data_IF_509268471530
#
_entry.id   IF_509268471530
#
_cell.length_a   1.000
_cell.length_b   1.000
_cell.length_c   1.000
_cell.angle_alpha   90.00
_cell.angle_beta   90.00
_cell.angle_gamma   90.00
#
_symmetry.space_group_name_H-M   'P 1'
#
loop_
_entity.id
_entity.type
_entity.pdbx_description
1 polymer ?
#
# COMPACT_ATOMS: atom_id res chain seq x y z
N UNK A 1 -5.11 14.17 -4.33
CA UNK A 1 -4.03 13.33 -4.85
C UNK A 1 -3.13 14.31 -5.47
N UNK A 2 -3.18 14.84 -6.60
CA UNK A 2 -2.05 15.14 -7.39
C UNK A 2 -1.72 16.96 -7.18
N UNK A 3 -2.45 17.39 -6.18
CA UNK A 3 -1.40 19.15 -5.91
C UNK A 3 -1.29 18.75 -4.26
N UNK A 4 -1.82 17.86 -3.38
CA UNK A 4 -1.68 18.01 -2.02
C UNK A 4 -1.19 16.40 -1.74
N UNK A 5 -0.40 15.68 -2.45
CA UNK A 5 -0.26 14.14 -1.89
C UNK A 5 0.49 14.45 -0.66
N UNK A 6 0.59 13.11 -0.30
CA UNK A 6 1.54 13.18 1.46
C UNK A 6 2.89 12.74 0.24
N UNK A 7 3.91 13.00 0.29
CA UNK A 7 4.94 12.09 -0.24
C UNK A 7 5.63 10.94 0.32
N UNK A 8 5.84 9.97 -0.46
CA UNK A 8 6.54 8.67 0.08
C UNK A 8 7.79 8.20 -0.35
N UNK A 9 8.64 7.35 0.45
CA UNK A 9 10.14 7.08 -0.08
C UNK A 9 9.85 5.56 0.38
N UNK A 10 10.32 4.89 -0.57
CA UNK A 10 10.64 3.27 -0.29
C UNK A 10 11.99 3.43 0.29
N UNK A 11 12.47 2.35 1.02
CA UNK A 11 13.84 2.02 1.61
C UNK A 11 15.27 2.29 0.59
N UNK A 12 15.17 1.70 -0.43
CA UNK A 12 16.38 2.07 -1.51
C UNK A 12 16.34 3.69 -2.24
N UNK A 13 15.03 4.16 -2.05
CA UNK A 13 14.71 5.33 -2.09
C UNK A 13 15.30 6.49 -1.41
N UNK A 14 15.12 6.21 -0.27
CA UNK A 14 15.76 7.05 0.87
C UNK A 14 17.16 6.88 1.01
N UNK A 15 17.05 5.49 0.76
CA UNK A 15 19.33 5.75 1.07
C UNK A 15 19.65 6.52 -0.18
N UNK A 16 18.92 5.94 -1.42
CA UNK A 16 19.11 7.07 -2.50
C UNK A 16 19.13 8.49 -2.04
N UNK A 17 18.07 9.21 -1.69
CA UNK A 17 18.32 10.32 -0.98
C UNK A 17 18.87 10.98 -0.18
N UNK A 18 19.60 9.95 1.49
CA UNK A 18 20.64 10.37 1.56
C UNK A 18 22.04 10.39 0.97
N UNK A 19 22.48 9.25 -0.03
CA UNK A 19 23.68 9.49 -0.77
C UNK A 19 23.59 10.78 -1.77
N UNK A 20 22.71 10.93 -2.26
CA UNK A 20 22.69 12.33 -3.11
C UNK A 20 22.60 13.61 -2.35
N UNK A 21 22.51 13.56 -1.46
CA UNK A 21 22.31 14.97 -0.51
C UNK A 21 23.76 14.71 0.43
N UNK A 22 24.29 13.84 0.07
CA UNK A 22 25.57 13.52 1.30
C UNK A 22 26.89 13.67 -0.08
N UNK A 23 26.96 13.54 -1.00
CA UNK A 23 27.49 14.06 -2.13
C UNK A 23 27.27 15.39 -2.73
N UNK A 24 26.07 16.13 -2.32
CA UNK A 24 26.25 17.49 -3.08
C UNK A 24 25.51 17.72 -4.58
N UNK A 25 24.88 15.96 -4.92
CA UNK A 25 24.19 15.22 -6.03
C UNK A 25 22.90 16.28 -6.52
N UNK A 26 22.93 17.85 -6.39
CA UNK A 26 21.64 17.98 -6.50
C UNK A 26 20.61 17.75 -7.63
N UNK A 27 19.48 17.24 -7.61
CA UNK A 27 19.08 16.92 -9.12
C UNK A 27 19.36 18.49 -9.95
N UNK A 28 18.96 18.05 -11.26
CA UNK A 28 19.20 18.58 -12.28
C UNK A 28 17.58 20.19 -11.75
N UNK A 29 18.37 21.59 -11.58
CA UNK A 29 17.11 22.17 -11.09
C UNK A 29 16.43 22.58 -12.51
N UNK A 30 15.12 22.46 -12.15
CA UNK A 30 14.31 22.97 -13.52
C UNK A 30 14.60 24.28 -13.97
N UNK A 31 14.01 24.52 -15.08
CA UNK A 31 14.81 25.61 -15.66
C UNK A 31 14.18 27.36 -14.63
N UNK A 32 13.14 27.08 -14.89
CA UNK A 32 12.66 27.77 -13.53
C UNK A 32 13.65 27.98 -12.45
N UNK A 33 13.64 27.18 -11.54
CA UNK A 33 14.67 27.08 -10.65
C UNK A 33 16.60 27.58 -11.10
N UNK A 34 16.89 27.25 -12.43
CA UNK A 34 17.86 27.77 -12.58
C UNK A 34 18.04 29.77 -12.75
N UNK A 35 17.00 30.06 -13.28
CA UNK A 35 16.56 31.46 -13.67
C UNK A 35 16.61 32.43 -11.91
N UNK A 36 15.87 31.25 -11.48
CA UNK A 36 15.76 32.04 -9.65
C UNK A 36 16.67 31.98 -8.99
N UNK A 37 17.77 30.91 -9.13
CA UNK A 37 19.17 30.93 -8.37
C UNK A 37 19.99 31.60 -9.00
N UNK A 38 19.92 31.90 -10.23
CA UNK A 38 20.61 32.85 -11.04
C UNK A 38 20.18 34.73 -10.22
N UNK A 39 18.98 35.16 -9.92
CA UNK A 39 18.31 36.03 -9.95
C UNK A 39 18.92 35.95 -8.01
N UNK A 40 19.00 35.53 -7.56
CA UNK A 40 18.97 35.10 -6.13
C UNK A 40 20.66 35.51 -6.24
N UNK A 41 21.31 34.31 -6.52
CA UNK A 41 22.98 34.79 -6.55
C UNK A 41 23.48 36.47 -6.89
N UNK A 42 23.04 37.09 -7.92
CA UNK A 42 23.39 38.39 -8.67
C UNK A 42 22.79 39.62 -7.30
N UNK A 43 21.95 38.99 -6.66
CA UNK A 43 21.37 39.90 -5.84
C UNK A 43 22.31 40.02 -4.76
N UNK A 44 22.68 38.49 -4.14
CA UNK A 44 23.67 38.77 -3.10
C UNK A 44 24.88 38.98 -3.05
N UNK A 45 24.93 38.82 -4.84
CA UNK A 45 26.82 39.07 -4.96
C UNK A 45 26.90 40.70 -5.04
N UNK A 46 25.62 41.16 -5.34
CA UNK A 46 25.64 42.54 -5.57
C UNK A 46 25.52 43.34 -4.14
N UNK A 47 25.28 43.05 -3.55
CA UNK A 47 24.85 43.73 -2.01
C UNK A 47 25.51 42.46 -0.92
N UNK A 48 26.45 42.13 -1.02
CA UNK A 48 27.20 41.03 0.09
C UNK A 48 27.32 41.91 1.43
N UNK A 49 27.04 40.74 2.52
CA UNK A 49 27.03 41.71 4.08
C UNK A 49 28.57 42.04 4.03
N UNK A 50 28.49 42.77 5.03
CA UNK A 50 29.73 43.59 4.91
C UNK A 50 29.73 44.17 6.91
N UNK A 51 30.59 44.31 7.72
CA UNK A 51 30.79 44.35 8.95
C UNK A 51 29.75 45.56 9.32
N UNK A 52 29.43 46.62 8.68
CA UNK A 52 28.72 47.49 8.36
C UNK A 52 27.16 46.92 8.24
N UNK A 53 26.72 46.32 7.52
CA UNK A 53 24.87 45.48 7.64
C UNK A 53 25.61 44.15 7.15
N UNK A 54 25.32 43.21 8.63
CA UNK A 54 25.46 41.93 8.80
C UNK A 54 24.52 41.56 7.90
N UNK A 55 23.80 41.89 7.32
CA UNK A 55 22.63 40.98 6.30
C UNK A 55 22.12 41.43 5.64
N UNK A 56 21.59 40.77 4.20
CA UNK A 56 20.82 40.99 3.26
C UNK A 56 19.87 40.16 3.02
N UNK A 57 18.90 40.66 2.43
CA UNK A 57 17.50 39.67 1.85
C UNK A 57 17.21 40.10 0.61
N UNK A 58 16.82 38.68 -0.05
CA UNK A 58 16.31 39.25 -1.25
C UNK A 58 15.28 38.10 -1.37
N UNK A 59 13.88 38.41 -1.88
CA UNK A 59 12.83 38.19 -2.38
C UNK A 59 13.19 36.41 -3.09
N UNK A 60 12.59 35.68 -2.31
CA UNK A 60 12.58 34.64 -3.48
C UNK A 60 11.07 33.45 -3.09
N UNK A 61 10.68 32.88 -4.90
CA UNK A 61 9.59 32.35 -4.68
C UNK A 61 9.65 30.96 -4.27
N UNK A 62 9.34 30.14 -2.45
CA UNK A 62 9.20 28.97 -2.66
C UNK A 62 8.39 27.97 -2.95
N UNK A 63 9.03 26.92 -3.95
CA UNK A 63 8.98 25.86 -3.95
C UNK A 63 7.60 24.48 -3.32
N UNK A 64 5.82 24.19 -3.78
CA UNK A 64 5.17 23.67 -2.35
C UNK A 64 6.09 22.46 -2.08
N UNK A 65 7.08 22.30 -2.22
CA UNK A 65 7.80 20.55 -2.26
C UNK A 65 9.33 21.27 -1.58
N UNK A 66 8.87 21.03 -0.25
CA UNK A 66 10.30 21.19 0.67
C UNK A 66 11.51 20.48 0.32
N UNK A 67 11.74 19.48 -0.41
CA UNK A 67 12.43 19.40 -0.88
C UNK A 67 13.56 19.92 -1.64
N UNK A 68 12.65 20.60 -2.27
CA UNK A 68 13.78 21.73 -3.55
C UNK A 68 14.08 22.83 -2.99
N UNK A 69 13.47 23.27 -1.99
CA UNK A 69 13.35 24.58 -1.18
C UNK A 69 14.92 24.15 -0.25
N UNK A 70 14.61 22.96 0.40
CA UNK A 70 16.40 22.75 0.43
C UNK A 70 17.39 22.69 -0.28
N UNK A 71 17.01 21.62 -0.99
CA UNK A 71 18.09 21.75 -2.16
C UNK A 71 18.72 22.75 -2.83
N UNK A 72 17.51 23.72 -2.91
CA UNK A 72 18.15 25.29 -3.30
C UNK A 72 18.79 25.65 -2.61
N UNK A 73 18.43 25.75 -1.38
CA UNK A 73 19.34 26.98 -0.14
C UNK A 73 20.94 25.90 -0.13
N UNK A 74 20.60 24.55 0.18
CA UNK A 74 21.65 24.04 -0.21
C UNK A 74 23.16 24.12 -1.43
N UNK A 75 22.55 24.49 -2.79
CA UNK A 75 23.07 25.00 -3.55
C UNK A 75 23.82 26.11 -3.40
N UNK A 76 22.65 27.90 -2.67
CA UNK A 76 23.36 28.88 -2.41
C UNK A 76 24.75 28.52 -1.54
N UNK A 77 24.23 27.77 -0.65
CA UNK A 77 25.56 27.58 0.64
C UNK A 77 26.85 27.21 0.04
N UNK A 78 26.92 26.44 -1.09
CA UNK A 78 27.98 25.75 -1.53
C UNK A 78 28.39 27.03 -2.44
N UNK A 79 27.44 27.29 -3.73
CA UNK A 79 28.02 28.54 -4.14
C UNK A 79 29.19 29.65 -3.53
N UNK A 80 28.49 30.11 -2.16
CA UNK A 80 28.99 30.99 -1.31
C UNK A 80 29.84 30.38 -0.12
N UNK A 81 30.23 29.03 -0.82
CA UNK A 81 31.17 28.41 0.33
C UNK A 81 32.49 28.97 0.50
N UNK A 82 33.36 29.92 -0.32
CA UNK A 82 34.67 30.65 -0.51
C UNK A 82 34.20 32.18 0.76
N UNK A 83 33.07 32.42 0.84
CA UNK A 83 32.76 33.19 1.73
C UNK A 83 32.64 32.99 3.06
N UNK A 84 34.03 33.38 3.95
CA UNK A 84 34.28 33.24 5.35
C UNK A 84 32.92 33.67 6.68
N UNK A 85 32.91 33.11 6.96
CA UNK A 85 31.38 32.79 8.12
C UNK A 85 30.34 33.38 7.19
N UNK A 86 29.93 33.43 5.88
CA UNK A 86 28.69 33.89 5.43
C UNK A 86 27.83 32.50 5.41
N UNK A 87 26.73 32.61 6.13
CA UNK A 87 25.44 32.09 6.37
C UNK A 87 24.35 32.54 5.22
N UNK A 88 23.84 31.01 4.60
CA UNK A 88 22.58 31.40 3.65
C UNK A 88 21.19 30.86 4.19
N UNK A 89 20.48 31.23 4.29
CA UNK A 89 18.59 30.54 4.95
C UNK A 89 17.76 31.18 4.18
N UNK A 90 16.44 30.16 4.26
CA UNK A 90 15.50 30.70 3.88
C UNK A 90 14.53 31.11 5.22
N UNK A 91 13.69 32.07 4.88
CA UNK A 91 13.11 32.88 5.59
C UNK A 91 11.69 33.07 5.12
N UNK A 92 10.50 32.27 4.95
CA UNK A 92 9.25 32.33 3.99
C UNK A 92 9.76 32.25 3.17
N UNK A 93 9.63 33.47 2.71
CA UNK A 93 10.00 34.02 0.60
C UNK A 93 10.67 35.01 0.91
N UNK A 94 11.75 34.87 1.94
CA UNK A 94 12.50 35.76 1.77
C UNK A 94 14.03 34.32 1.68
N UNK A 95 15.24 34.86 0.97
CA UNK A 95 16.48 34.15 1.37
C UNK A 95 17.24 35.13 2.13
N UNK A 96 17.91 35.47 2.84
CA UNK A 96 18.36 35.84 4.20
C UNK A 96 19.85 35.59 4.10
N UNK A 97 20.66 36.36 3.66
CA UNK A 97 22.32 35.96 3.46
C UNK A 97 23.04 36.97 4.82
N UNK A 98 23.83 36.32 5.49
CA UNK A 98 24.11 36.43 7.24
C UNK A 98 25.57 36.37 7.02
N UNK A 99 26.54 37.64 7.52
CA UNK A 99 27.52 37.28 8.08
C UNK A 99 27.75 37.17 9.53
N UNK A 100 28.03 36.04 9.93
CA UNK A 100 27.82 35.80 11.60
C UNK A 100 29.49 35.54 12.17
N UNK A 101 29.68 35.24 13.64
CA UNK A 101 30.98 35.03 13.72
C UNK A 101 30.86 33.66 13.61
N UNK A 102 32.18 33.40 14.01
CA UNK A 102 32.59 32.37 13.75
C UNK A 102 32.02 30.96 14.87
N UNK A 103 31.63 31.49 16.37
CA UNK A 103 30.99 30.18 16.95
C UNK A 103 29.37 30.17 16.13
N UNK A 104 28.53 31.32 16.06
CA UNK A 104 27.44 31.16 15.24
C UNK A 104 27.27 30.49 14.26
N UNK A 105 28.58 30.64 13.30
CA UNK A 105 28.49 29.81 11.86
C UNK A 105 28.69 28.50 12.06
N UNK A 106 29.43 28.34 13.10
CA UNK A 106 29.74 26.35 13.62
C UNK A 106 28.71 26.18 14.00
N UNK A 107 27.53 26.61 14.49
CA UNK A 107 26.34 26.28 15.35
C UNK A 107 25.35 26.51 14.31
N UNK A 108 25.35 26.94 13.18
CA UNK A 108 24.18 26.74 12.05
C UNK A 108 24.51 25.89 11.29
N UNK A 109 25.82 25.53 11.26
CA UNK A 109 26.32 24.62 10.57
C UNK A 109 25.61 23.16 10.99
N UNK A 110 26.26 23.11 12.23
CA UNK A 110 25.76 21.86 12.93
C UNK A 110 24.18 21.19 12.83
N UNK A 111 23.55 22.89 13.08
CA UNK A 111 22.01 23.06 13.13
C UNK A 111 21.24 22.11 11.83
N UNK A 112 22.24 22.65 10.33
CA UNK A 112 21.24 22.19 9.64
C UNK A 112 21.94 20.67 8.95
N UNK A 113 22.66 19.74 10.03
CA UNK A 113 22.11 18.13 9.82
C UNK A 113 20.59 18.21 10.41
N UNK A 114 20.00 18.91 10.76
CA UNK A 114 18.84 19.11 11.63
C UNK A 114 17.76 19.21 10.83
N UNK A 115 17.88 20.30 9.95
CA UNK A 115 17.54 20.72 8.75
C UNK A 115 17.14 19.27 7.49
N UNK A 116 18.47 18.77 7.26
CA UNK A 116 18.44 17.98 6.55
C UNK A 116 17.49 16.65 7.10
N UNK A 117 17.62 16.14 7.93
CA UNK A 117 16.52 15.15 8.76
C UNK A 117 15.43 15.32 8.56
N UNK A 118 14.89 16.34 9.01
CA UNK A 118 13.58 17.25 8.82
C UNK A 118 13.13 17.00 7.55
N UNK A 119 13.58 17.36 6.53
CA UNK A 119 13.50 17.40 5.00
C UNK A 119 13.28 15.74 4.43
N UNK A 120 14.59 14.83 4.85
CA UNK A 120 14.12 13.31 4.39
C UNK A 120 12.73 12.74 5.24
N UNK A 121 12.44 13.42 6.39
CA UNK A 121 11.13 12.61 7.30
C UNK A 121 10.20 13.30 6.66
N UNK A 122 10.12 14.46 6.53
CA UNK A 122 8.91 15.05 5.78
C UNK A 122 8.78 14.00 4.03
N UNK A 123 9.96 13.67 3.60
CA UNK A 123 9.94 13.24 1.82
C UNK A 123 9.58 11.42 1.94
N UNK A 124 9.57 11.20 3.57
CA UNK A 124 9.68 9.77 3.94
C UNK A 124 7.79 9.67 4.23
N UNK A 125 7.13 10.91 4.72
CA UNK A 125 5.74 10.89 4.16
C UNK A 125 4.82 9.78 5.16
N UNK A 126 4.37 9.14 4.11
CA UNK A 126 3.64 7.84 4.21
C UNK A 126 3.74 6.78 5.09
N UNK A 127 5.32 6.56 4.21
CA UNK A 127 6.31 5.55 4.61
C UNK A 127 6.49 5.43 6.29
N UNK A 128 6.16 6.64 7.17
CA UNK A 128 6.20 6.46 8.56
C UNK A 128 4.73 6.05 8.96
N UNK A 129 3.51 6.04 8.46
CA UNK A 129 2.76 5.33 8.97
C UNK A 129 2.72 3.93 8.73
N UNK A 130 3.43 3.14 7.51
CA UNK A 130 3.70 2.07 6.95
C UNK A 130 4.94 1.50 7.79
N UNK A 131 5.78 1.81 8.29
CA UNK A 131 6.72 1.27 9.39
C UNK A 131 6.36 1.18 11.07
N UNK A 132 5.37 2.32 11.31
CA UNK A 132 4.44 1.88 12.41
C UNK A 132 3.62 1.37 12.29
N UNK A 133 3.05 0.66 11.26
CA UNK A 133 2.17 -0.77 11.09
C UNK A 133 3.02 -1.67 11.31
N UNK A 134 4.11 -2.18 10.24
CA UNK A 134 5.11 -2.99 10.75
C UNK A 134 5.55 -3.04 12.18
N UNK A 135 6.26 -1.81 12.80
CA UNK A 135 6.52 -2.09 14.05
C UNK A 135 5.10 -2.63 15.33
N UNK A 136 4.26 -2.42 14.90
CA UNK A 136 3.04 -2.87 15.82
C UNK A 136 2.71 -4.32 15.87
N UNK A 137 3.52 -5.13 15.02
CA UNK A 137 3.00 -6.19 14.61
C UNK A 137 2.03 -7.03 14.90
N UNK A 138 0.53 -6.20 14.66
CA UNK A 138 -0.91 -6.42 14.81
C UNK A 138 -1.17 -7.26 13.62
N UNK A 139 -2.00 -8.53 13.78
CA UNK A 139 -2.61 -9.34 12.66
C UNK A 139 -2.93 -7.75 11.81
N UNK A 140 -2.38 -8.00 10.50
CA UNK A 140 -3.43 -7.44 9.18
C UNK A 140 -4.08 -7.66 8.34
N UNK A 141 -5.52 -6.97 8.63
CA UNK A 141 -6.98 -7.61 8.04
C UNK A 141 -7.16 -6.92 6.71
N UNK A 142 -7.57 -7.71 5.57
CA UNK A 142 -8.01 -6.79 4.15
C UNK A 142 -9.14 -7.96 4.14
N UNK A 143 -9.78 -6.96 2.39
CA UNK A 143 -10.79 -7.61 1.47
C UNK A 143 -9.96 -7.86 0.47
N UNK A 144 -10.19 -9.34 0.02
CA UNK A 144 -9.46 -9.37 -1.64
C UNK A 144 -7.96 -8.44 -1.84
N UNK A 145 -7.40 -8.61 -0.23
CA UNK A 145 -5.99 -7.58 -0.32
C UNK A 145 -5.00 -8.05 -1.22
N UNK A 146 -4.56 -8.82 -2.59
CA UNK A 146 -3.51 -9.15 -2.89
C UNK A 146 -2.62 -7.97 -3.62
N UNK A 147 -3.84 -7.04 -4.27
CA UNK A 147 -3.26 -5.87 -4.86
C UNK A 147 -2.57 -4.67 -3.83
N UNK A 148 -3.65 -4.72 -2.65
CA UNK A 148 -2.86 -3.88 -1.59
C UNK A 148 -1.59 -4.53 -1.04
N UNK A 149 -1.61 -5.54 -0.66
CA UNK A 149 -0.35 -5.82 -0.20
C UNK A 149 0.77 -5.81 -0.98
N UNK A 150 0.79 -5.94 -2.48
CA UNK A 150 1.70 -5.70 -3.63
C UNK A 150 1.87 -4.31 -3.50
N UNK A 151 1.12 -3.19 -3.28
CA UNK A 151 1.35 -1.84 -3.31
C UNK A 151 2.10 -1.33 -1.99
N UNK A 152 1.18 -1.88 -0.98
CA UNK A 152 2.29 -1.60 0.52
C UNK A 152 4.00 -2.00 0.07
N UNK A 153 4.03 -3.37 -0.21
CA UNK A 153 5.49 -3.69 -0.53
C UNK A 153 6.25 -2.90 -1.07
N UNK A 154 5.50 -2.92 -2.51
CA UNK A 154 6.45 -2.20 -3.78
C UNK A 154 6.55 -0.19 -3.24
N UNK A 155 5.52 0.27 -2.54
CA UNK A 155 5.21 1.22 -2.60
C UNK A 155 6.53 1.98 -1.23
N UNK A 156 6.03 1.60 -0.49
CA UNK A 156 6.57 1.93 1.26
C UNK A 156 8.37 1.06 1.99
N UNK A 157 7.82 -0.35 1.35
CA UNK A 157 9.73 -1.17 1.58
C UNK A 157 10.48 -1.26 0.50
N UNK A 158 9.84 -2.12 -0.66
CA UNK A 158 10.88 -2.41 -1.75
C UNK A 158 10.39 -2.86 -2.63
N UNK A 159 11.04 -2.29 -3.96
CA UNK A 159 10.94 -2.73 -5.40
C UNK A 159 10.36 -4.75 -4.78
N UNK A 160 9.17 -5.10 -5.69
CA UNK A 160 8.39 -6.11 -5.72
C UNK A 160 10.05 -7.25 -6.92
N UNK A 161 10.27 -8.50 -5.80
CA UNK A 161 11.08 -9.20 -6.18
C UNK A 161 10.95 -9.76 -7.23
N UNK A 162 11.95 -10.60 -8.05
CA UNK A 162 11.58 -11.08 -9.35
C UNK A 162 11.25 -12.82 -9.02
N UNK A 163 11.61 -12.81 -7.83
CA UNK A 163 10.82 -14.45 -7.21
C UNK A 163 9.77 -14.69 -6.64
N UNK A 164 8.93 -15.07 -6.05
CA UNK A 164 7.45 -15.63 -5.46
C UNK A 164 8.09 -15.49 -3.99
N UNK A 165 8.86 -16.47 -3.63
CA UNK A 165 9.25 -16.78 -2.73
C UNK A 165 9.83 -15.96 -1.77
N UNK A 166 10.84 -14.84 -2.42
CA UNK A 166 11.31 -13.15 -1.77
C UNK A 166 10.40 -12.57 -0.99
N UNK A 167 9.36 -12.70 -2.32
CA UNK A 167 8.07 -11.79 -1.76
C UNK A 167 7.41 -12.13 -0.89
N UNK A 168 7.34 -13.13 -0.72
CA UNK A 168 6.67 -14.29 0.40
C UNK A 168 7.36 -14.01 1.94
N UNK A 169 8.89 -14.44 1.80
CA UNK A 169 9.06 -14.26 3.34
C UNK A 169 9.56 -12.42 3.27
N UNK A 170 9.86 -11.92 2.41
CA UNK A 170 10.10 -10.62 2.65
C UNK A 170 8.48 -9.88 3.33
N UNK A 171 7.17 -10.76 2.96
CA UNK A 171 6.16 -10.10 3.26
C UNK A 171 5.76 -10.35 5.15
N UNK A 172 6.16 -11.75 4.69
CA UNK A 172 5.76 -12.34 6.41
C UNK A 172 7.03 -11.85 7.22
N UNK A 173 7.96 -11.33 7.15
CA UNK A 173 8.96 -10.35 8.05
C UNK A 173 8.10 -9.45 8.45
N UNK A 174 7.45 -8.40 7.48
CA UNK A 174 6.80 -7.04 7.82
C UNK A 174 5.61 -7.31 8.77
N UNK A 175 5.19 -8.18 8.19
CA UNK A 175 3.32 -8.53 8.59
C UNK A 175 3.48 -10.43 8.60
N UNK A 176 3.58 -10.31 10.12
CA UNK A 176 4.02 -12.21 10.62
C UNK A 176 2.69 -12.68 10.00
N UNK A 177 1.73 -12.06 10.39
CA UNK A 177 -0.24 -12.72 10.09
C UNK A 177 -0.97 -11.51 9.98
N UNK A 178 -1.11 -12.51 8.42
CA UNK A 178 -2.60 -11.08 8.11
C UNK A 178 -3.49 -12.40 7.84
N UNK A 179 -4.89 -11.52 6.98
CA UNK A 179 -6.49 -12.27 7.27
C UNK A 179 -6.97 -11.68 6.01
N UNK A 180 -6.73 -12.50 5.14
CA UNK A 180 -7.88 -11.86 4.03
C UNK A 180 -9.07 -12.11 3.94
N UNK A 181 -9.98 -11.53 4.16
CA UNK A 181 -11.43 -11.80 4.94
C UNK A 181 -12.25 -12.48 3.53
N UNK A 182 -11.91 -12.31 2.49
CA UNK A 182 -12.31 -12.96 1.19
C UNK A 182 -12.48 -14.09 1.44
N UNK A 183 -10.77 -14.86 1.38
CA UNK A 183 -10.15 -15.79 1.40
C UNK A 183 -10.99 -16.84 2.45
N UNK A 184 -10.85 -16.12 4.04
CA UNK A 184 -11.65 -16.52 5.03
C UNK A 184 -13.17 -17.26 4.71
N UNK A 185 -14.05 -15.94 3.75
CA UNK A 185 -15.37 -16.32 3.51
C UNK A 185 -15.39 -17.86 2.73
N UNK A 186 -14.52 -17.99 1.38
CA UNK A 186 -14.77 -18.67 0.88
C UNK A 186 -13.93 -20.26 1.51
N UNK A 187 -13.14 -20.28 2.49
CA UNK A 187 -12.60 -21.75 2.89
C UNK A 187 -13.49 -22.34 4.32
N UNK A 188 -14.52 -21.00 4.94
CA UNK A 188 -15.41 -21.24 6.17
C UNK A 188 -16.94 -21.64 5.85
N UNK A 189 -17.30 -21.46 3.89
CA UNK A 189 -18.44 -21.57 3.56
C UNK A 189 -18.62 -23.35 3.93
N UNK A 190 -18.09 -23.84 3.58
CA UNK A 190 -18.22 -25.42 3.54
C UNK A 190 -18.84 -25.84 5.15
N UNK A 191 -18.98 -25.59 6.38
CA UNK A 191 -18.95 -25.32 7.39
C UNK A 191 -20.49 -24.89 7.81
N UNK A 192 -21.17 -23.97 6.79
CA UNK A 192 -22.57 -23.36 7.10
C UNK A 192 -22.95 -23.92 5.73
N UNK A 193 -23.42 -25.23 5.81
CA UNK A 193 -24.08 -25.24 4.34
C UNK A 193 -24.97 -24.82 3.90
N UNK A 194 -26.46 -24.45 4.97
CA UNK A 194 -27.34 -24.02 5.26
C UNK A 194 -28.02 -22.31 4.82
N UNK A 195 -26.28 -21.70 4.64
CA UNK A 195 -26.20 -20.33 4.82
C UNK A 195 -25.44 -19.92 3.44
N UNK A 196 -25.41 -20.62 2.30
CA UNK A 196 -24.53 -20.39 1.29
C UNK A 196 -24.68 -19.43 0.34
N UNK A 197 -25.97 -18.87 0.44
CA UNK A 197 -26.15 -17.38 -0.17
C UNK A 197 -25.84 -16.65 0.64
N UNK A 198 -25.98 -16.48 1.89
CA UNK A 198 -24.94 -15.50 2.70
C UNK A 198 -23.83 -15.59 2.49
N UNK A 199 -22.85 -16.75 2.85
CA UNK A 199 -21.68 -16.30 2.18
C UNK A 199 -21.14 -16.45 0.49
N UNK A 200 -22.01 -16.12 -0.24
CA UNK A 200 -21.70 -16.11 -2.09
C UNK A 200 -21.94 -14.88 -2.62
N UNK A 201 -20.69 -14.26 -2.04
CA UNK A 201 -20.69 -12.37 -1.64
C UNK A 201 -19.62 -12.11 -3.07
N UNK A 202 -19.68 -11.32 -3.94
CA UNK A 202 -18.38 -11.26 -4.83
C UNK A 202 -17.77 -9.75 -4.41
N UNK A 203 -18.26 -8.94 -3.83
CA UNK A 203 -17.44 -7.47 -3.57
C UNK A 203 -17.99 -7.55 -1.95
N UNK A 204 -17.45 -6.64 -1.21
CA UNK A 204 -16.99 -5.68 -0.11
C UNK A 204 -18.28 -5.41 0.82
N UNK A 205 -19.37 -5.06 -0.17
CA UNK A 205 -20.53 -4.41 0.16
C UNK A 205 -21.97 -5.22 0.44
N UNK A 206 -21.56 -6.50 -0.68
CA UNK A 206 -22.52 -7.62 -0.17
C UNK A 206 -21.57 -8.47 0.76
N UNK A 207 -20.85 -8.16 1.18
CA UNK A 207 -20.63 -9.38 2.11
C UNK A 207 -20.86 -8.52 3.56
N UNK A 208 -21.19 -7.40 3.30
CA UNK A 208 -21.37 -6.51 4.58
C UNK A 208 -22.78 -6.70 4.79
N UNK A 209 -24.07 -6.82 3.88
CA UNK A 209 -25.17 -6.99 3.61
C UNK A 209 -25.09 -8.07 3.86
N UNK A 210 -25.04 -9.18 3.48
CA UNK A 210 -25.14 -10.65 3.84
C UNK A 210 -25.18 -11.07 4.96
N UNK A 211 -23.92 -10.62 5.93
CA UNK A 211 -23.64 -11.08 7.14
C UNK A 211 -24.36 -9.72 8.15
N UNK A 212 -25.02 -9.04 7.73
CA UNK A 212 -25.74 -8.39 8.11
C UNK A 212 -27.04 -8.74 8.23
N UNK A 213 -27.86 -9.79 7.77
CA UNK A 213 -29.37 -10.37 7.24
C UNK A 213 -29.47 -11.28 9.13
N UNK A 214 -30.50 -10.88 9.56
CA UNK A 214 -31.07 -11.30 10.77
C UNK A 214 -31.02 -12.95 10.66
N UNK A 215 -30.95 -13.93 10.12
CA UNK A 215 -30.55 -15.11 9.47
C UNK A 215 -28.95 -15.74 10.12
N UNK A 216 -28.15 -14.86 9.69
CA UNK A 216 -26.80 -14.72 9.93
C UNK A 216 -26.60 -14.87 11.60
N UNK A 217 -27.11 -13.16 12.07
CA UNK A 217 -27.20 -13.19 13.40
C UNK A 217 -27.73 -13.72 14.26
N UNK A 218 -28.81 -14.06 13.91
CA UNK A 218 -29.84 -14.99 15.41
C UNK A 218 -28.63 -15.98 15.56
N UNK A 219 -28.31 -16.72 14.22
CA UNK A 219 -27.57 -18.27 14.44
C UNK A 219 -26.50 -17.97 15.11
N UNK A 220 -25.84 -17.24 15.14
CA UNK A 220 -24.51 -16.96 16.00
C UNK A 220 -23.97 -15.81 16.78
N UNK A 221 -24.33 -14.88 16.42
CA UNK A 221 -24.12 -13.59 17.42
C UNK A 221 -24.88 -13.76 18.90
N UNK A 222 -23.51 -13.82 19.81
CA UNK A 222 -24.60 -13.48 21.25
C UNK A 222 -25.21 -12.49 21.37
N UNK A 223 -24.39 -11.39 20.85
CA UNK A 223 -25.52 -10.06 20.97
C UNK A 223 -25.35 -9.50 19.49
N UNK A 224 -26.76 -8.83 19.16
CA UNK A 224 -26.55 -8.49 18.05
C UNK A 224 -26.45 -7.14 17.78
N UNK A 225 -25.66 -6.41 19.23
CA UNK A 225 -25.23 -5.15 18.93
C UNK A 225 -24.12 -4.98 19.03
N UNK A 226 -23.40 -5.60 18.50
CA UNK A 226 -21.43 -5.43 18.27
C UNK A 226 -21.80 -5.24 16.47
N UNK A 227 -21.77 -3.91 16.89
CA UNK A 227 -21.02 -3.57 15.31
C UNK A 227 -20.05 -4.14 14.84
N UNK A 228 -19.89 -5.05 14.58
CA UNK A 228 -18.46 -5.98 14.37
C UNK A 228 -18.13 -5.40 12.45
N UNK A 229 -17.12 -5.08 12.51
CA UNK A 229 -16.26 -5.12 11.38
C UNK A 229 -16.48 -6.66 10.23
N UNK A 230 -16.49 -7.18 9.31
CA UNK A 230 -16.82 -8.17 8.48
C UNK A 230 -16.18 -9.49 9.43
N UNK A 231 -14.96 -9.36 9.38
CA UNK A 231 -13.96 -10.05 9.74
C UNK A 231 -14.45 -10.44 11.44
N UNK A 232 -14.59 -9.80 12.24
CA UNK A 232 -15.13 -10.38 13.27
C UNK A 232 -16.61 -10.73 13.61
N UNK A 233 -16.77 -10.71 12.47
CA UNK A 233 -18.75 -12.02 12.41
C UNK A 233 -18.38 -12.85 11.92
N UNK A 234 -17.29 -13.10 11.11
CA UNK A 234 -16.78 -14.80 10.66
C UNK A 234 -16.40 -15.34 11.46
N UNK A 235 -15.38 -14.89 12.10
CA UNK A 235 -14.80 -15.22 13.63
C UNK A 235 -15.48 -16.06 14.21
N UNK A 236 -16.28 -15.32 14.93
CA UNK A 236 -17.47 -15.25 15.77
C UNK A 236 -18.68 -16.18 15.66
N UNK A 237 -18.81 -16.38 13.94
CA UNK A 237 -19.38 -17.55 13.73
C UNK A 237 -18.52 -18.80 13.64
N UNK A 238 -16.99 -18.85 13.31
CA UNK A 238 -16.69 -20.12 13.48
C UNK A 238 -15.61 -20.36 14.39
N UNK A 239 -16.49 -19.20 15.74
CA UNK A 239 -15.62 -20.21 17.40
C UNK A 239 -17.24 -20.38 17.73
N UNK A 240 -18.28 -20.01 17.44
CA UNK A 240 -19.66 -20.05 17.93
C UNK A 240 -19.99 -21.62 16.65
N UNK A 241 -19.27 -22.23 15.90
CA UNK A 241 -19.75 -23.13 15.09
C UNK A 241 -20.34 -24.68 15.96
N UNK A 242 -19.81 -24.52 16.82
CA UNK A 242 -20.00 -26.13 17.60
C UNK A 242 -20.54 -26.02 19.06
N UNK A 243 -21.17 -24.68 19.47
CA UNK A 243 -21.48 -24.49 20.78
C UNK A 243 -22.73 -24.47 21.00
N UNK A 244 -23.31 -25.49 21.35
CA UNK A 244 -25.17 -25.16 21.23
C UNK A 244 -25.52 -24.74 22.15
N UNK A 245 -24.96 -23.92 23.52
CA UNK A 245 -25.46 -22.62 24.71
C UNK A 245 -24.35 -21.98 24.27
N UNK A 246 -24.47 -20.71 24.35
CA UNK A 246 -23.64 -19.59 24.34
C UNK A 246 -23.83 -19.21 25.97
N UNK A 247 -23.22 -19.32 26.72
CA UNK A 247 -22.71 -18.53 27.86
C UNK A 247 -22.47 -16.76 28.14
N UNK A 248 -21.17 -16.95 27.34
CA UNK A 248 -20.70 -15.81 27.15
C UNK A 248 -19.79 -15.56 25.74
N UNK A 249 -19.22 -14.30 25.11
CA UNK A 249 -19.01 -13.96 23.93
C UNK A 249 -17.61 -14.56 23.84
N UNK A 250 -17.30 -15.07 22.77
CA UNK A 250 -15.75 -15.27 22.15
C UNK A 250 -14.67 -14.58 22.97
N UNK A 251 -13.53 -14.69 23.00
CA UNK A 251 -12.85 -13.78 23.33
C UNK A 251 -11.44 -13.55 22.30
N UNK A 252 -10.78 -12.42 22.40
CA UNK A 252 -10.23 -12.25 21.11
C UNK A 252 -9.23 -13.60 20.79
N UNK A 253 -8.45 -13.73 21.57
CA UNK A 253 -8.06 -15.40 20.90
C UNK A 253 -8.74 -16.62 20.29
N UNK A 254 -9.51 -16.52 21.22
CA UNK A 254 -10.56 -17.66 20.72
C UNK A 254 -11.58 -17.02 19.41
N UNK A 255 -11.47 -16.52 18.52
CA UNK A 255 -11.71 -15.18 17.50
C UNK A 255 -10.34 -15.79 16.73
N UNK A 256 -9.40 -15.14 17.31
CA UNK A 256 -8.50 -15.06 16.28
C UNK A 256 -8.42 -17.15 15.55
N UNK A 257 -8.25 -18.11 17.02
CA UNK A 257 -8.00 -19.30 16.71
C UNK A 257 -8.65 -20.09 15.82
N UNK A 258 -10.01 -19.40 15.57
CA UNK A 258 -11.43 -20.09 14.86
C UNK A 258 -10.81 -19.87 13.48
N UNK A 259 -10.09 -18.88 13.50
CA UNK A 259 -9.17 -18.83 11.39
C UNK A 259 -8.23 -19.12 11.25
N UNK A 260 -7.73 -19.46 12.44
CA UNK A 260 -6.43 -19.58 12.13
C UNK A 260 -6.09 -20.56 10.78
N UNK A 261 -6.74 -21.23 10.20
CA UNK A 261 -6.48 -22.05 9.13
C UNK A 261 -6.16 -20.99 7.97
N UNK A 262 -6.62 -20.34 8.07
CA UNK A 262 -6.68 -19.03 6.34
C UNK A 262 -5.71 -18.13 7.15
N UNK A 263 -5.12 -18.19 8.11
CA UNK A 263 -3.53 -16.88 8.33
C UNK A 263 -3.01 -17.05 7.04
N UNK A 264 -2.44 -16.29 6.95
CA UNK A 264 -1.44 -15.83 5.89
C UNK A 264 -2.44 -16.35 4.40
N UNK A 265 -3.44 -16.49 4.20
CA UNK A 265 -4.09 -16.71 2.85
C UNK A 265 -4.30 -16.01 2.09
N UNK A 266 -4.03 -15.17 1.51
CA UNK A 266 -4.17 -13.79 0.52
C UNK A 266 -5.11 -14.13 -0.85
N UNK A 267 -6.66 -13.99 -0.61
CA UNK A 267 -7.23 -14.29 -1.81
C UNK A 267 -6.82 -14.09 -3.49
N UNK A 268 -6.97 -15.33 -4.28
CA UNK A 268 -6.16 -15.07 -5.39
C UNK A 268 -7.84 -14.48 -6.58
N UNK A 269 -7.76 -13.74 -6.82
CA UNK A 269 -9.27 -13.58 -8.13
C UNK A 269 -8.60 -14.20 -9.50
N UNK A 270 -9.33 -15.01 -10.30
CA UNK A 270 -8.74 -15.43 -11.45
C UNK A 270 -7.73 -16.50 -11.19
N UNK A 271 -7.36 -17.15 -11.24
CA UNK A 271 -6.43 -17.88 -10.65
C UNK A 271 -6.76 -19.46 -10.49
N UNK A 272 -5.82 -20.27 -10.60
CA UNK A 272 -6.01 -21.40 -10.47
C UNK A 272 -6.18 -22.60 -8.62
N UNK A 273 -5.63 -21.52 -8.43
CA UNK A 273 -5.82 -21.72 -6.86
C UNK A 273 -6.43 -20.28 -6.70
N UNK A 274 -7.52 -20.96 -4.86
CA UNK A 274 -7.98 -19.83 -4.14
C UNK A 274 -7.77 -18.76 -3.68
N UNK A 275 -5.75 -18.76 -3.20
CA UNK A 275 -5.26 -18.21 -2.52
C UNK A 275 -3.82 -18.60 -2.61
N UNK A 276 -2.70 -17.51 -2.43
CA UNK A 276 -1.83 -17.53 -2.39
C UNK A 276 -1.32 -17.96 -0.88
N UNK A 277 -1.35 -18.87 0.27
CA UNK A 277 -0.25 -19.20 1.33
C UNK A 277 0.99 -18.60 1.32
N UNK A 278 1.34 -17.71 2.08
CA UNK A 278 2.42 -17.57 2.00
C UNK A 278 3.27 -17.78 3.27
N UNK A 279 2.85 -18.93 3.90
CA UNK A 279 3.90 -19.87 4.93
C UNK A 279 4.85 -21.12 4.49
N UNK A 280 3.51 -21.66 2.94
CA UNK A 280 3.98 -22.82 2.43
C UNK A 280 4.32 -22.46 0.66
N UNK A 281 5.09 -23.44 0.04
CA UNK A 281 5.37 -23.63 -1.10
C UNK A 281 4.30 -24.67 -1.98
N UNK A 282 3.46 -25.21 -1.25
CA UNK A 282 2.30 -25.95 -1.67
C UNK A 282 1.31 -25.19 -2.38
N UNK A 283 1.26 -26.12 -3.53
CA UNK A 283 0.02 -25.30 -4.77
C UNK A 283 -1.17 -26.08 -4.44
N UNK A 284 -2.32 -25.75 -3.66
CA UNK A 284 -3.27 -26.89 -3.84
C UNK A 284 -4.68 -26.04 -4.88
N UNK A 285 -4.47 -27.11 -5.74
CA UNK A 285 -5.59 -26.65 -6.93
C UNK A 285 -6.85 -27.50 -6.64
N UNK A 286 -7.94 -26.79 -6.30
CA UNK A 286 -9.24 -27.17 -6.61
C UNK A 286 -10.25 -26.68 -6.85
N UNK A 287 -9.78 -26.19 -8.19
CA UNK A 287 -10.39 -26.04 -9.78
C UNK A 287 -11.30 -26.75 -10.22
N UNK A 288 -12.15 -27.19 -10.46
CA UNK A 288 -13.00 -28.06 -11.47
C UNK A 288 -11.89 -28.09 -12.66
N UNK A 289 -11.81 -29.59 -13.81
CA UNK A 289 -11.14 -29.80 -14.80
C UNK A 289 -11.73 -28.87 -16.05
N UNK A 290 -11.05 -28.21 -16.39
CA UNK A 290 -11.19 -27.31 -17.93
C UNK A 290 -12.00 -28.40 -18.63
N UNK A 291 -13.56 -27.86 -18.92
CA UNK A 291 -14.59 -28.07 -19.95
C UNK A 291 -14.02 -27.74 -21.20
N UNK A 292 -14.07 -28.63 -21.61
CA UNK A 292 -13.90 -28.30 -23.35
C UNK A 292 -15.52 -28.24 -24.18
N UNK A 293 -16.05 -27.20 -24.50
CA UNK A 293 -17.61 -27.63 -25.53
C UNK A 293 -17.15 -27.77 -26.75
N UNK A 294 -17.38 -28.67 -27.38
CA UNK A 294 -17.44 -29.18 -29.63
C UNK A 294 -18.73 -28.65 -29.65
N UNK A 295 -18.58 -27.80 -30.68
CA UNK A 295 -19.80 -27.89 -31.42
C UNK A 295 -20.36 -29.21 -32.58
N UNK A 296 -21.01 -29.48 -32.81
CA UNK A 296 -21.15 -31.10 -33.00
C UNK A 296 -21.28 -30.80 -34.80
N UNK A 297 -21.80 -29.51 -35.15
CA UNK A 297 -22.19 -28.91 -36.71
C UNK A 297 -21.07 -28.22 -37.16
N UNK A 298 -20.56 -28.03 -37.61
CA UNK A 298 -18.75 -27.16 -38.24
C UNK A 298 -18.95 -26.04 -39.09
N UNK A 299 -20.49 -26.18 -39.56
CA UNK A 299 -20.95 -24.92 -40.44
C UNK A 299 -21.15 -23.86 -39.86
N UNK A 300 -21.44 -23.85 -38.69
CA UNK A 300 -21.34 -22.22 -37.95
C UNK A 300 -20.66 -22.36 -37.07
N UNK A 301 -19.85 -21.43 -36.34
CA UNK A 301 -18.72 -20.84 -35.63
C UNK A 301 -19.62 -20.31 -34.49
N UNK A 302 -19.04 -21.24 -33.02
CA UNK A 302 -19.31 -20.64 -31.50
C UNK A 302 -18.98 -19.04 -31.55
N UNK A 303 -20.23 -18.92 -30.98
CA UNK A 303 -20.54 -17.67 -30.13
C UNK A 303 -20.31 -17.42 -29.05
N UNK A 304 -19.23 -16.99 -28.39
CA UNK A 304 -19.16 -16.40 -26.69
C UNK A 304 -20.23 -16.09 -26.37
N UNK A 305 -20.57 -15.00 -27.09
CA UNK A 305 -22.06 -14.14 -26.22
C UNK A 305 -23.43 -15.47 -25.55
N UNK A 306 -23.49 -16.23 -26.97
CA UNK A 306 -24.24 -17.17 -26.57
C UNK A 306 -23.94 -18.65 -25.47
N UNK A 307 -22.57 -18.84 -25.59
CA UNK A 307 -22.06 -19.39 -25.23
C UNK A 307 -21.72 -19.37 -23.31
N UNK A 308 -21.91 -18.31 -23.22
CA UNK A 308 -21.64 -17.06 -21.88
C UNK A 308 -23.01 -17.06 -21.14
N UNK A 309 -23.89 -16.65 -22.06
CA UNK A 309 -25.35 -16.75 -21.74
C UNK A 309 -25.81 -18.16 -20.89
N UNK A 310 -25.55 -19.14 -21.99
CA UNK A 310 -25.95 -20.58 -21.37
C UNK A 310 -25.14 -20.98 -19.95
N UNK A 311 -23.44 -20.85 -20.09
CA UNK A 311 -22.88 -21.43 -19.03
C UNK A 311 -23.18 -20.40 -17.73
N UNK A 312 -23.70 -19.21 -17.19
CA UNK A 312 -23.92 -18.17 -16.37
C UNK A 312 -24.91 -18.93 -15.73
N UNK A 313 -25.49 -19.34 -16.03
CA UNK A 313 -26.99 -20.02 -15.46
C UNK A 313 -26.26 -20.98 -14.18
N UNK A 314 -24.98 -21.54 -14.50
CA UNK A 314 -24.23 -22.50 -13.23
C UNK A 314 -23.20 -21.55 -12.43
N UNK A 315 -23.05 -20.19 -12.77
CA UNK A 315 -22.69 -19.67 -11.64
C UNK A 315 -21.26 -18.53 -12.86
N UNK A 316 -20.04 -18.38 -12.11
CA UNK A 316 -18.94 -16.87 -12.84
C UNK A 316 -18.38 -18.29 -13.39
N UNK A 317 -18.23 -17.94 -14.77
CA UNK A 317 -17.92 -18.89 -15.57
C UNK A 317 -16.69 -17.88 -16.70
N UNK A 318 -15.60 -18.34 -16.52
CA UNK A 318 -14.75 -17.68 -17.84
C UNK A 318 -14.77 -18.54 -19.08
N UNK A 319 -15.22 -18.06 -20.36
CA UNK A 319 -15.09 -18.24 -21.35
C UNK A 319 -14.12 -18.28 -22.40
N UNK A 320 -13.61 -18.90 -23.01
CA UNK A 320 -12.41 -18.69 -23.72
C UNK A 320 -12.56 -19.52 -25.60
N UNK A 321 -13.02 -18.89 -26.82
CA UNK A 321 -12.92 -19.48 -28.25
C UNK A 321 -11.56 -19.99 -27.98
N UNK A 322 -11.27 -21.32 -28.25
CA UNK A 322 -9.84 -22.27 -28.87
C UNK A 322 -9.78 -21.95 -30.35
N UNK A 323 -10.97 -22.58 -30.92
CA UNK A 323 -11.34 -22.43 -32.31
C UNK A 323 -12.54 -21.97 -33.02
N UNK A 324 -12.80 -22.20 -33.91
CA UNK A 324 -14.52 -21.49 -34.88
C UNK A 324 -15.30 -22.67 -34.23
N UNK A 325 -14.73 -23.71 -33.51
CA UNK A 325 -15.76 -24.59 -33.37
C UNK A 325 -15.26 -25.67 -31.54
N UNK A 326 -14.61 -25.15 -31.43
CA UNK A 326 -14.30 -25.22 -29.43
C UNK A 326 -14.37 -24.27 -28.76
N UNK A 327 -14.45 -23.98 -27.58
CA UNK A 327 -14.71 -23.20 -26.62
C UNK A 327 -14.13 -23.79 -25.67
N UNK A 328 -13.45 -23.14 -24.41
CA UNK A 328 -12.59 -23.88 -23.09
C UNK A 328 -13.57 -23.05 -22.31
N UNK A 329 -13.99 -23.92 -21.34
CA UNK A 329 -14.85 -22.83 -20.57
C UNK A 329 -14.34 -23.76 -19.02
N UNK A 330 -13.56 -22.47 -18.35
CA UNK A 330 -13.49 -22.55 -16.69
C UNK A 330 -13.95 -22.16 -15.92
N UNK A 331 -14.32 -22.49 -14.52
CA UNK A 331 -15.15 -22.15 -13.49
C UNK A 331 -14.18 -22.23 -12.01
N UNK A 332 -14.46 -20.94 -11.43
CA UNK A 332 -13.29 -20.95 -9.97
C UNK A 332 -13.96 -22.23 -9.02
N UNK A 333 -15.21 -22.61 -8.91
CA UNK A 333 -15.46 -23.95 -7.69
C UNK A 333 -16.68 -24.88 -8.34
N UNK A 334 -16.49 -25.95 -7.72
CA UNK A 334 -17.14 -26.75 -8.14
C UNK A 334 -18.54 -26.38 -7.68
N UNK A 335 -18.99 -26.40 -7.96
CA UNK A 335 -20.94 -26.27 -7.84
C UNK A 335 -21.11 -27.58 -6.63
N UNK A 336 -21.42 -27.08 -5.17
CA UNK A 336 -22.05 -28.04 -4.41
C UNK A 336 -22.77 -28.53 -4.76
#
# INVERSE_FOLDING_TARGET
VFVKGIPFLNEPQEEQLRRDIANGLYAELTTQMKDEFTYVTSKIEANKPDENKKMFKVDYNPSINLLINYMFVQKLRDHFERIENLWIEAMGNEIVASLLDAEEFQERKLNSYRECEATIDYMKGFTRIFEYLVECRKPLVGFNMMLDVLYLYNQFYQPLPTKLNKFKNGFLELFPESYDVKSIIMNTKKYFPELTDVFNCGSLSEAHENFKRNEFLLSFLYQPVIECELFLRIAHAMAMREVRIPKDAPTWNKLLKSVEECRNHINLIRANIHYLDLESDFIQTDRPKHLILSCKNNSQPLCIDIISSLVSIHGLVDVKLYDRNRCLIATGHYKA
#
